data_IF_355690377459
#
_entry.id   IF_355690377459
#
_cell.length_a   1.000
_cell.length_b   1.000
_cell.length_c   1.000
_cell.angle_alpha   90.00
_cell.angle_beta   90.00
_cell.angle_gamma   90.00
#
_symmetry.space_group_name_H-M   'P 1'
#
loop_
_entity.id
_entity.type
_entity.pdbx_description
1 polymer ?
#
# COMPACT_ATOMS: atom_id res chain seq x y z
N UNK A 1 -7.79 -33.25 -10.21
CA UNK A 1 -7.37 -32.46 -10.68
C UNK A 1 -6.82 -31.10 -10.66
N UNK A 2 -5.71 -30.62 -11.60
CA UNK A 2 -5.59 -29.19 -10.65
C UNK A 2 -6.15 -27.65 -11.26
N UNK A 3 -6.43 -27.06 -10.72
CA UNK A 3 -7.02 -25.50 -11.53
C UNK A 3 -6.46 -24.48 -11.55
N UNK A 4 -6.35 -23.38 -11.85
CA UNK A 4 -6.01 -22.15 -11.52
C UNK A 4 -6.90 -21.46 -11.55
N UNK A 5 -7.69 -20.41 -11.34
CA UNK A 5 -8.10 -19.15 -11.06
C UNK A 5 -8.47 -18.40 -10.33
N UNK A 6 -9.49 -17.14 -10.74
CA UNK A 6 -9.69 -16.06 -9.30
C UNK A 6 -10.66 -16.38 -8.91
N UNK A 7 -10.99 -16.30 -7.68
CA UNK A 7 -11.95 -16.19 -6.71
C UNK A 7 -12.66 -14.91 -6.53
N UNK A 8 -14.04 -15.28 -7.07
CA UNK A 8 -15.40 -14.38 -6.94
C UNK A 8 -16.70 -14.73 -6.45
N UNK A 9 -16.97 -13.55 -6.09
CA UNK A 9 -18.22 -13.96 -5.64
C UNK A 9 -19.61 -14.12 -6.01
N UNK A 10 -20.53 -14.78 -6.20
CA UNK A 10 -22.21 -14.84 -6.53
C UNK A 10 -23.03 -13.85 -6.42
N UNK A 11 -22.95 -13.14 -4.68
CA UNK A 11 -23.48 -12.03 -4.32
C UNK A 11 -22.97 -10.62 -4.26
N UNK A 12 -23.85 -9.69 -4.02
CA UNK A 12 -23.70 -8.29 -3.93
C UNK A 12 -23.18 -7.74 -2.49
N UNK A 13 -22.81 -8.83 -1.83
CA UNK A 13 -22.28 -8.88 0.01
C UNK A 13 -21.03 -9.69 0.09
N UNK A 14 -20.98 -9.45 1.67
CA UNK A 14 -19.32 -9.89 1.90
C UNK A 14 -19.17 -11.87 1.51
N UNK A 15 -18.35 -12.41 0.74
CA UNK A 15 -17.86 -13.50 0.64
C UNK A 15 -18.12 -14.39 1.64
N UNK A 16 -18.88 -15.87 1.22
CA UNK A 16 -19.16 -16.73 2.41
C UNK A 16 -19.04 -17.81 1.72
N UNK A 17 -19.33 -18.87 2.75
CA UNK A 17 -18.74 -20.29 2.49
C UNK A 17 -19.46 -20.36 1.13
N UNK A 18 -20.83 -19.95 0.81
CA UNK A 18 -22.05 -20.75 0.23
C UNK A 18 -21.88 -19.22 -1.23
N UNK A 19 -21.29 -18.80 -1.12
CA UNK A 19 -21.22 -17.65 -2.52
C UNK A 19 -19.12 -17.40 -3.09
N UNK A 20 -18.65 -18.42 -2.78
CA UNK A 20 -17.57 -18.42 -3.17
C UNK A 20 -17.28 -19.32 -4.53
N UNK A 21 -17.01 -18.88 -5.60
CA UNK A 21 -16.36 -19.13 -7.08
C UNK A 21 -15.00 -19.13 -7.07
N UNK A 22 -14.87 -20.01 -8.19
CA UNK A 22 -13.57 -20.01 -8.98
C UNK A 22 -13.93 -19.37 -10.28
N UNK A 23 -13.35 -18.40 -10.56
CA UNK A 23 -13.47 -17.88 -12.22
C UNK A 23 -12.00 -18.25 -12.58
N UNK A 24 -12.41 -19.28 -14.13
CA UNK A 24 -11.14 -19.71 -14.56
C UNK A 24 -10.82 -18.73 -15.45
N UNK A 25 -9.60 -18.54 -16.69
CA UNK A 25 -9.46 -17.92 -17.54
C UNK A 25 -9.61 -17.52 -18.94
N UNK A 26 -10.02 -16.61 -19.54
CA UNK A 26 -10.23 -17.04 -20.95
C UNK A 26 -9.72 -17.74 -21.88
N UNK A 27 -8.22 -18.12 -21.95
CA UNK A 27 -7.81 -18.67 -22.54
C UNK A 27 -8.49 -20.37 -22.12
N UNK A 28 -8.03 -21.30 -20.47
CA UNK A 28 -8.74 -22.08 -20.23
C UNK A 28 -10.04 -22.48 -20.59
N UNK A 29 -10.79 -22.19 -19.94
CA UNK A 29 -12.02 -21.73 -19.17
C UNK A 29 -13.01 -20.97 -20.24
N UNK A 30 -12.78 -20.40 -20.88
CA UNK A 30 -13.82 -18.86 -21.22
C UNK A 30 -14.07 -17.96 -20.57
N UNK A 31 -13.15 -17.82 -19.87
CA UNK A 31 -14.03 -17.07 -17.96
C UNK A 31 -15.20 -17.58 -17.59
N UNK A 32 -14.92 -18.91 -17.34
CA UNK A 32 -16.26 -19.40 -17.30
C UNK A 32 -16.12 -19.58 -15.16
N UNK A 33 -17.38 -19.26 -14.65
CA UNK A 33 -17.67 -19.45 -12.92
C UNK A 33 -17.98 -20.69 -12.75
N UNK A 34 -17.23 -21.26 -11.37
CA UNK A 34 -17.85 -22.21 -11.38
C UNK A 34 -17.70 -22.28 -9.18
N UNK A 35 -19.06 -23.18 -8.64
CA UNK A 35 -19.06 -23.21 -7.12
C UNK A 35 -17.62 -24.10 -6.67
N UNK A 36 -17.15 -23.39 -5.89
CA UNK A 36 -16.22 -23.70 -4.64
C UNK A 36 -16.54 -24.09 -3.29
N UNK A 37 -16.43 -25.59 -3.58
CA UNK A 37 -16.85 -26.19 -2.37
C UNK A 37 -15.78 -26.64 -1.81
N UNK A 38 -15.31 -25.99 -0.41
CA UNK A 38 -14.14 -25.55 0.80
C UNK A 38 -13.90 -26.78 1.49
N UNK A 39 -15.36 -27.65 1.94
CA UNK A 39 -15.65 -28.19 3.11
C UNK A 39 -14.35 -29.08 3.38
N UNK A 40 -13.81 -30.03 2.62
CA UNK A 40 -12.74 -30.86 2.86
C UNK A 40 -10.98 -29.78 2.80
N UNK A 41 -11.17 -28.72 3.50
CA UNK A 41 -10.10 -28.00 3.11
C UNK A 41 -10.53 -27.45 5.12
N UNK A 42 -9.50 -28.30 5.63
CA UNK A 42 -9.21 -27.49 7.13
C UNK A 42 -9.21 -26.07 7.26
N UNK A 43 -8.07 -25.45 6.69
CA UNK A 43 -7.48 -24.41 6.53
C UNK A 43 -7.72 -23.48 5.52
N UNK A 44 -8.27 -22.22 5.25
CA UNK A 44 -8.08 -21.41 4.12
C UNK A 44 -8.23 -19.51 4.39
N UNK A 45 -7.81 -19.17 3.18
CA UNK A 45 -8.03 -17.58 3.44
C UNK A 45 -7.96 -16.98 2.51
N UNK A 46 -9.13 -16.76 1.88
CA UNK A 46 -9.54 -16.21 0.49
C UNK A 46 -10.52 -15.06 0.39
N UNK A 47 -10.12 -14.27 -0.57
CA UNK A 47 -10.65 -13.08 -0.42
C UNK A 47 -11.09 -12.45 -2.04
N UNK A 48 -12.15 -12.08 -2.08
CA UNK A 48 -12.51 -11.98 -4.09
C UNK A 48 -11.51 -10.72 -4.81
N UNK A 49 -11.00 -11.80 -5.89
CA UNK A 49 -9.93 -10.93 -6.87
C UNK A 49 -8.65 -12.29 -6.44
N UNK A 50 -8.76 -12.85 -5.26
CA UNK A 50 -7.43 -13.84 -5.25
C UNK A 50 -7.30 -14.53 -6.69
N UNK A 51 -6.13 -14.65 -6.92
CA UNK A 51 -5.65 -16.02 -7.72
C UNK A 51 -4.62 -17.03 -7.31
N UNK A 52 -5.74 -17.98 -7.21
CA UNK A 52 -5.53 -19.03 -6.44
C UNK A 52 -5.32 -20.71 -7.37
N UNK A 53 -3.87 -21.68 -6.91
CA UNK A 53 -4.25 -22.77 -8.39
C UNK A 53 -5.06 -23.78 -6.74
N UNK A 54 -6.04 -24.70 -7.63
CA UNK A 54 -6.91 -25.71 -6.34
C UNK A 54 -7.18 -26.87 -7.15
N UNK A 55 -6.72 -28.07 -6.30
CA UNK A 55 -6.30 -29.26 -6.58
C UNK A 55 -7.67 -30.10 -6.28
N UNK A 56 -8.54 -30.57 -6.50
CA UNK A 56 -9.92 -31.29 -6.31
C UNK A 56 -10.59 -32.00 -7.55
N UNK A 57 -11.53 -31.74 -7.88
CA UNK A 57 -12.52 -32.71 -8.50
C UNK A 57 -13.74 -31.95 -8.62
N UNK A 58 -14.47 -32.01 -9.92
CA UNK A 58 -15.75 -31.29 -10.62
C UNK A 58 -16.62 -32.40 -11.31
N UNK A 59 -17.09 -32.96 -10.10
CA UNK A 59 -18.11 -34.34 -10.67
C UNK A 59 -19.53 -34.08 -11.86
N UNK A 60 -20.33 -32.75 -11.16
CA UNK A 60 -21.31 -32.24 -11.55
C UNK A 60 -20.72 -31.30 -12.64
N UNK A 61 -20.24 -30.71 -13.25
CA UNK A 61 -19.59 -29.72 -14.31
C UNK A 61 -20.03 -28.38 -13.06
N UNK A 62 -20.96 -27.98 -12.01
CA UNK A 62 -21.18 -26.99 -11.35
C UNK A 62 -20.65 -26.62 -10.21
N UNK A 63 -20.01 -27.16 -9.55
CA UNK A 63 -19.25 -27.72 -8.42
C UNK A 63 -17.86 -28.30 -8.44
N UNK A 64 -16.50 -27.56 -7.78
CA UNK A 64 -15.21 -27.93 -8.10
C UNK A 64 -15.33 -28.08 -6.38
N UNK A 65 -15.45 -29.35 -5.72
CA UNK A 65 -14.61 -29.99 -4.46
C UNK A 65 -13.19 -29.41 -4.67
N UNK A 66 -12.96 -28.67 -3.41
CA UNK A 66 -11.28 -28.63 -3.04
C UNK A 66 -10.53 -29.69 -2.12
N UNK A 67 -9.81 -30.20 -2.94
CA UNK A 67 -9.02 -30.99 -1.67
C UNK A 67 -7.75 -30.82 -1.24
N UNK A 68 -7.00 -29.62 -2.11
CA UNK A 68 -6.19 -29.33 -1.67
C UNK A 68 -6.17 -27.22 -1.94
N UNK A 69 -5.70 -26.53 -1.86
CA UNK A 69 -5.32 -24.61 -1.87
C UNK A 69 -4.33 -24.54 -1.95
N UNK A 70 -3.67 -24.16 -2.73
CA UNK A 70 -2.25 -23.03 -3.20
C UNK A 70 -2.64 -21.85 -3.41
N UNK A 71 -2.85 -20.94 -2.09
CA UNK A 71 -2.47 -19.77 -2.03
C UNK A 71 -1.66 -18.06 -2.16
N UNK A 72 -0.32 -19.26 -2.34
CA UNK A 72 0.65 -18.31 -2.31
C UNK A 72 1.64 -19.42 -3.22
N UNK A 73 2.70 -18.79 -3.86
CA UNK A 73 3.87 -19.43 -4.46
C UNK A 73 4.90 -18.76 -3.78
N UNK A 74 5.91 -19.86 -3.14
CA UNK A 74 6.96 -19.75 -2.61
C UNK A 74 7.76 -18.37 -3.44
N UNK A 75 8.04 -16.99 -3.25
CA UNK A 75 9.06 -16.39 -3.59
C UNK A 75 10.32 -16.42 -3.00
N UNK A 76 11.02 -17.11 -3.83
CA UNK A 76 12.31 -17.35 -3.88
C UNK A 76 12.82 -15.71 -3.59
N UNK A 77 13.25 -15.47 -2.08
CA UNK A 77 14.41 -14.18 -1.78
C UNK A 77 15.17 -14.09 -2.59
N UNK A 78 16.03 -14.94 -3.05
CA UNK A 78 17.51 -14.62 -3.51
C UNK A 78 17.29 -14.25 -5.28
N UNK A 79 16.18 -14.34 -5.44
CA UNK A 79 16.25 -14.40 -7.52
C UNK A 79 16.03 -12.96 -7.46
N UNK A 80 15.43 -12.19 -6.35
CA UNK A 80 14.88 -10.53 -6.81
C UNK A 80 15.98 -9.33 -6.04
N UNK A 81 16.38 -10.32 -5.72
CA UNK A 81 17.45 -8.56 -5.16
C UNK A 81 18.09 -8.01 -6.62
N UNK A 82 17.90 -6.73 -5.85
CA UNK A 82 18.62 -6.18 -7.73
C UNK A 82 20.53 -5.98 -7.60
N UNK A 83 21.09 -6.70 -8.41
CA UNK A 83 22.01 -6.73 -8.11
C UNK A 83 23.07 -5.76 -7.10
N UNK A 84 22.14 -4.35 -7.45
CA UNK A 84 23.05 -3.16 -6.51
C UNK A 84 22.91 -3.65 -5.06
N UNK A 85 21.70 -4.34 -4.60
CA UNK A 85 21.88 -4.63 -3.11
C UNK A 85 22.98 -5.77 -2.68
N UNK A 86 23.33 -6.72 -3.53
CA UNK A 86 24.16 -7.71 -3.44
C UNK A 86 25.80 -6.92 -3.14
N UNK A 87 26.40 -6.44 -4.10
CA UNK A 87 27.56 -5.50 -3.90
C UNK A 87 27.49 -4.41 -2.46
N UNK A 88 26.44 -4.11 -1.90
CA UNK A 88 26.19 -3.02 -0.92
C UNK A 88 26.62 -3.87 0.32
N UNK A 89 26.21 -5.23 0.60
CA UNK A 89 26.58 -6.04 1.59
C UNK A 89 26.97 -7.40 1.72
N UNK A 90 27.94 -7.02 0.31
CA UNK A 90 29.23 -8.14 0.41
C UNK A 90 30.35 -7.04 0.56
N UNK A 91 29.99 -5.44 0.14
CA UNK A 91 31.19 -5.17 1.10
C UNK A 91 31.19 -4.74 1.94
N UNK A 92 30.63 -4.93 2.67
CA UNK A 92 30.47 -4.85 4.53
C UNK A 92 31.01 -6.10 4.92
N UNK A 93 31.26 -7.43 4.53
CA UNK A 93 31.92 -8.36 4.87
C UNK A 93 33.52 -8.19 4.71
N UNK A 94 34.15 -7.81 3.65
CA UNK A 94 35.29 -8.15 2.86
C UNK A 94 36.24 -7.28 3.69
N UNK A 95 36.23 -6.28 4.82
CA UNK A 95 36.82 -4.84 5.54
C UNK A 95 37.35 -5.83 7.13
N UNK A 96 37.90 -6.56 6.92
CA UNK A 96 38.89 -7.03 8.12
C UNK A 96 39.67 -5.12 8.49
N UNK A 97 38.74 -4.65 9.60
CA UNK A 97 39.73 -4.15 10.60
C UNK A 97 39.04 -3.83 11.54
N UNK A 98 39.78 -3.96 12.77
CA UNK A 98 39.31 -3.73 14.28
C UNK A 98 39.00 -2.12 14.40
N UNK A 99 37.33 -2.00 14.02
CA UNK A 99 36.76 -0.78 14.13
C UNK A 99 35.46 -1.20 14.11
N UNK A 100 34.55 -1.45 15.13
CA UNK A 100 32.92 -2.13 15.75
C UNK A 100 32.23 -1.30 14.52
N UNK A 101 31.92 -2.01 12.90
CA UNK A 101 31.25 -1.68 12.32
C UNK A 101 29.57 -2.24 12.95
N UNK A 102 29.22 -0.53 13.79
CA UNK A 102 27.76 -0.75 14.24
C UNK A 102 27.38 -0.70 12.87
N UNK A 103 26.98 -1.39 12.23
CA UNK A 103 25.39 -1.28 11.50
C UNK A 103 24.51 -0.54 11.65
N UNK A 104 24.93 1.30 10.84
CA UNK A 104 23.84 2.14 11.21
C UNK A 104 23.10 2.18 10.98
N UNK A 105 21.68 1.81 11.94
CA UNK A 105 20.38 1.75 11.69
C UNK A 105 19.88 2.83 11.39
N UNK A 106 19.02 2.86 9.81
CA UNK A 106 18.80 4.13 9.32
C UNK A 106 17.49 4.15 10.35
N UNK A 107 17.15 5.58 10.64
CA UNK A 107 16.19 6.13 11.41
C UNK A 107 15.35 6.48 10.66
N UNK A 108 14.09 6.17 10.49
CA UNK A 108 12.75 6.86 9.51
C UNK A 108 11.30 6.86 10.27
N UNK A 109 11.10 8.01 9.66
CA UNK A 109 9.74 8.38 10.56
C UNK A 109 8.36 8.22 9.11
N UNK A 110 7.40 7.12 9.57
CA UNK A 110 6.40 7.13 8.76
C UNK A 110 4.94 7.63 8.85
N UNK A 111 4.62 8.57 8.32
CA UNK A 111 3.15 9.12 8.75
C UNK A 111 2.14 8.99 7.58
N UNK A 112 1.03 8.82 8.00
CA UNK A 112 -0.10 8.87 6.87
C UNK A 112 -1.33 9.79 7.51
N UNK A 113 -1.79 10.23 6.81
CA UNK A 113 -2.36 11.41 6.81
C UNK A 113 -4.23 10.92 7.24
N UNK A 114 -4.93 11.81 7.74
CA UNK A 114 -5.13 13.29 7.78
C UNK A 114 -4.29 14.09 8.62
N UNK A 115 -3.90 15.29 8.18
CA UNK A 115 -2.89 16.13 8.47
C UNK A 115 -3.50 17.22 9.33
N UNK A 116 -5.07 17.17 9.19
CA UNK A 116 -5.52 18.62 10.13
C UNK A 116 -6.60 17.31 10.87
N UNK A 117 -7.14 18.36 12.21
CA UNK A 117 -8.39 17.68 12.15
C UNK A 117 -9.67 17.70 11.59
N UNK A 118 -11.30 17.46 12.09
CA UNK A 118 -11.86 17.16 11.20
C UNK A 118 -12.96 18.90 11.28
N UNK A 119 -12.86 19.98 12.35
CA UNK A 119 -13.12 20.83 12.81
C UNK A 119 -12.15 21.76 12.26
N UNK A 120 -11.72 22.10 11.56
CA UNK A 120 -10.70 22.70 11.27
C UNK A 120 -9.41 22.80 10.26
N UNK A 121 -8.72 23.36 9.30
CA UNK A 121 -8.25 23.26 7.96
C UNK A 121 -6.99 24.20 8.70
N UNK A 122 -6.49 24.04 9.66
CA UNK A 122 -5.17 24.32 10.48
C UNK A 122 -3.71 24.09 10.16
N UNK A 123 -4.04 22.89 9.59
CA UNK A 123 -2.79 21.58 10.36
C UNK A 123 -1.86 21.52 11.34
N UNK A 124 -2.51 21.79 12.42
CA UNK A 124 -1.82 21.37 13.72
C UNK A 124 -1.29 20.31 13.39
N UNK A 125 -2.02 18.87 13.76
CA UNK A 125 -1.20 17.62 13.47
C UNK A 125 0.28 17.43 12.63
N UNK A 126 -0.04 18.25 11.27
CA UNK A 126 1.27 18.64 10.41
C UNK A 126 2.38 19.22 11.30
N UNK A 127 2.05 19.80 11.85
CA UNK A 127 3.25 21.09 12.17
C UNK A 127 3.71 20.36 13.73
N UNK A 128 2.78 19.37 14.21
CA UNK A 128 3.43 18.99 15.61
C UNK A 128 3.96 17.53 15.35
N UNK A 129 4.12 17.12 13.81
CA UNK A 129 4.75 15.90 13.50
C UNK A 129 5.87 16.58 12.80
N UNK A 130 6.09 17.87 12.26
CA UNK A 130 7.43 18.42 11.86
C UNK A 130 8.07 18.73 13.44
N UNK A 131 7.34 19.50 14.36
CA UNK A 131 8.05 19.60 15.36
C UNK A 131 8.84 18.32 15.77
N UNK A 132 8.16 17.12 15.84
CA UNK A 132 9.04 15.94 16.19
C UNK A 132 9.61 16.08 15.81
N UNK A 133 9.75 15.85 14.33
CA UNK A 133 11.22 15.55 13.28
C UNK A 133 11.92 16.30 13.86
N UNK A 134 11.76 17.61 14.08
CA UNK A 134 12.87 18.43 14.41
C UNK A 134 14.01 18.23 15.52
N UNK A 135 13.16 17.81 16.90
CA UNK A 135 13.58 17.53 18.06
C UNK A 135 13.72 15.86 17.80
N UNK A 136 13.86 14.67 16.88
CA UNK A 136 14.83 13.81 17.04
C UNK A 136 14.24 13.58 15.07
N UNK A 137 15.80 14.48 14.47
CA UNK A 137 15.74 14.42 13.48
C UNK A 137 16.36 12.80 12.41
N UNK A 138 15.04 12.37 11.72
CA UNK A 138 14.78 11.14 11.15
C UNK A 138 16.05 11.38 9.85
N UNK A 139 16.73 10.07 8.79
CA UNK A 139 17.15 10.73 7.85
C UNK A 139 16.36 10.49 6.75
N UNK A 140 15.00 10.32 7.32
CA UNK A 140 14.28 9.61 6.27
C UNK A 140 12.71 10.06 7.01
N UNK A 141 12.17 11.20 6.18
CA UNK A 141 10.38 11.05 6.29
C UNK A 141 10.01 10.46 5.58
N UNK A 142 8.28 9.86 5.60
CA UNK A 142 7.65 9.29 4.66
C UNK A 142 6.15 10.06 5.03
N UNK A 143 6.06 10.61 4.24
CA UNK A 143 4.58 11.03 4.36
C UNK A 143 3.66 10.73 3.69
N UNK A 144 2.49 10.13 3.87
CA UNK A 144 1.15 9.54 2.90
C UNK A 144 -0.04 10.28 3.02
N UNK A 145 -0.26 10.73 2.00
CA UNK A 145 -1.86 11.11 1.51
C UNK A 145 -2.65 10.87 2.42
N UNK A 146 -4.14 10.73 2.62
CA UNK A 146 -4.40 12.15 2.03
C UNK A 146 -3.68 13.74 3.23
N UNK A 147 -3.06 14.26 1.86
CA UNK A 147 -2.95 15.77 2.59
C UNK A 147 -4.28 16.56 2.64
N UNK A 148 -4.99 16.85 1.85
CA UNK A 148 -6.23 17.23 1.48
C UNK A 148 -7.02 16.16 1.28
N UNK A 149 -7.70 16.20 2.83
CA UNK A 149 -8.77 14.64 2.70
C UNK A 149 -9.84 15.47 2.02
N UNK A 150 -10.43 14.84 0.99
CA UNK A 150 -11.27 14.45 0.07
C UNK A 150 -12.65 14.49 0.89
N UNK A 151 -12.31 13.77 1.94
CA UNK A 151 -13.30 13.64 2.83
C UNK A 151 -13.48 14.73 3.96
N UNK A 152 -12.89 15.33 4.39
CA UNK A 152 -12.41 16.55 5.57
C UNK A 152 -14.40 17.38 5.18
N UNK A 153 -15.53 17.51 6.52
CA UNK A 153 -16.23 18.23 6.38
C UNK A 153 -16.16 19.20 5.62
N UNK A 154 -15.26 20.09 5.93
CA UNK A 154 -15.55 21.58 4.71
C UNK A 154 -14.75 21.32 3.48
N UNK A 155 -14.70 20.78 3.00
CA UNK A 155 -14.24 20.02 1.66
C UNK A 155 -15.32 19.47 0.99
N UNK A 156 -16.05 18.42 1.87
CA UNK A 156 -17.37 17.98 1.16
C UNK A 156 -18.51 19.17 1.20
N UNK A 157 -18.55 19.96 1.93
CA UNK A 157 -19.55 20.98 1.99
C UNK A 157 -19.25 22.03 1.16
N UNK A 158 -18.17 22.02 0.29
CA UNK A 158 -17.72 23.45 -0.21
C UNK A 158 -17.48 25.11 0.98
N UNK A 159 -17.60 25.00 1.74
CA UNK A 159 -17.60 25.81 2.62
C UNK A 159 -15.83 27.06 2.54
N UNK A 160 -15.04 26.05 2.07
CA UNK A 160 -13.74 26.95 1.49
C UNK A 160 -13.69 27.06 0.39
N UNK A 161 -13.07 28.87 0.62
CA UNK A 161 -12.86 29.90 -0.67
C UNK A 161 -11.43 29.43 -1.34
N UNK A 162 -10.82 28.49 -1.33
CA UNK A 162 -9.82 28.50 -1.81
C UNK A 162 -9.68 27.22 -2.75
N UNK A 163 -8.61 26.96 -4.02
CA UNK A 163 -8.65 25.97 -4.55
C UNK A 163 -7.82 24.89 -3.60
N UNK A 164 -7.92 23.48 -3.56
CA UNK A 164 -7.34 22.61 -3.24
C UNK A 164 -5.94 22.31 -3.25
N UNK A 165 -5.58 23.12 -4.30
CA UNK A 165 -4.26 23.07 -4.75
C UNK A 165 -3.61 24.24 -4.26
N UNK A 166 -4.24 25.75 -3.88
CA UNK A 166 -3.81 26.60 -2.58
C UNK A 166 -3.37 25.94 -1.90
N UNK A 167 -4.65 25.26 -0.70
CA UNK A 167 -4.39 24.62 0.58
C UNK A 167 -3.44 23.87 0.45
N UNK A 168 -2.73 23.13 -0.54
CA UNK A 168 -2.01 21.75 -0.42
C UNK A 168 -0.53 22.59 -0.46
N UNK A 169 -1.01 23.46 -1.33
CA UNK A 169 0.86 24.57 -1.40
C UNK A 169 0.93 25.31 -0.08
N UNK A 170 0.25 25.92 0.27
CA UNK A 170 0.59 26.95 1.53
C UNK A 170 0.35 26.20 2.66
N UNK A 171 -0.24 25.26 2.96
CA UNK A 171 -0.49 24.50 4.24
C UNK A 171 0.19 23.33 4.73
N UNK A 172 0.60 22.70 3.55
CA UNK A 172 1.54 21.39 3.50
C UNK A 172 2.75 21.72 3.01
N UNK A 173 3.06 22.26 1.40
CA UNK A 173 4.31 22.01 1.19
C UNK A 173 5.08 22.83 1.81
N UNK A 174 4.70 24.15 1.77
CA UNK A 174 5.47 25.19 2.26
C UNK A 174 5.93 25.21 4.25
N UNK A 175 5.23 24.16 4.72
CA UNK A 175 5.58 23.82 6.10
C UNK A 175 6.99 22.79 5.79
N UNK A 176 6.66 21.74 4.84
CA UNK A 176 7.43 20.34 4.68
C UNK A 176 8.56 21.59 4.31
N UNK A 177 8.22 21.92 3.22
CA UNK A 177 9.90 22.91 2.56
C UNK A 177 10.58 23.82 3.50
N UNK A 178 9.97 24.43 4.77
CA UNK A 178 10.59 25.26 6.16
C UNK A 178 11.27 24.23 6.81
N UNK A 179 10.54 23.08 7.18
CA UNK A 179 11.26 22.20 8.03
C UNK A 179 12.40 21.52 7.22
N UNK A 180 12.47 21.29 5.74
CA UNK A 180 13.64 20.75 4.93
C UNK A 180 14.85 21.86 5.07
N UNK A 181 14.59 22.92 4.81
CA UNK A 181 15.37 24.14 4.88
C UNK A 181 16.39 24.18 6.45
N UNK A 182 15.43 23.99 6.85
CA UNK A 182 15.39 24.01 8.82
C UNK A 182 16.60 22.95 8.88
N UNK A 183 16.53 21.72 8.82
CA UNK A 183 17.57 20.51 8.39
C UNK A 183 18.13 20.43 7.48
N UNK A 184 18.42 20.75 6.67
CA UNK A 184 19.26 21.28 5.46
C UNK A 184 19.46 19.72 4.95
N UNK A 185 20.60 18.96 4.81
CA UNK A 185 20.48 17.99 3.94
C UNK A 185 20.32 16.37 5.17
N UNK A 186 20.25 16.57 6.43
CA UNK A 186 20.03 15.43 7.67
C UNK A 186 18.80 15.05 7.23
N UNK A 187 18.05 15.18 6.49
CA UNK A 187 17.06 14.70 6.16
C UNK A 187 16.23 14.38 4.86
N UNK A 188 15.65 13.70 4.41
CA UNK A 188 14.92 12.95 2.90
C UNK A 188 14.04 12.93 3.18
N UNK A 189 12.94 13.52 2.61
CA UNK A 189 11.63 13.94 2.60
C UNK A 189 10.75 12.86 1.46
N UNK A 190 9.94 12.05 1.28
CA UNK A 190 9.10 11.57 0.69
C UNK A 190 7.90 11.26 0.88
N UNK A 191 6.68 12.29 -0.13
CA UNK A 191 5.72 12.40 -0.38
C UNK A 191 4.96 11.12 -1.06
N UNK A 192 3.88 10.35 -0.96
CA UNK A 192 3.15 9.35 -1.66
C UNK A 192 1.59 10.29 -1.49
N UNK A 193 0.96 10.15 -3.00
CA UNK A 193 -0.67 10.60 -2.59
C UNK A 193 -1.28 9.42 -2.46
N UNK A 194 -2.80 9.73 -1.99
CA UNK A 194 -4.12 9.20 -2.16
C UNK A 194 -5.02 9.63 -2.86
N UNK A 195 -5.49 8.25 -2.78
CA UNK A 195 -6.68 8.28 -3.87
C UNK A 195 -7.44 9.31 -3.35
N UNK A 196 -7.60 9.61 -2.07
CA UNK A 196 -8.09 10.88 -1.28
C UNK A 196 -7.63 12.51 -1.17
N UNK A 197 -6.68 12.49 -1.62
CA UNK A 197 -6.18 13.70 -1.79
C UNK A 197 -6.74 14.61 -2.94
N UNK A 198 -7.28 15.38 -2.39
CA UNK A 198 -8.70 16.78 -3.20
C UNK A 198 -7.92 17.57 -4.40
N UNK A 199 -6.60 17.44 -4.30
CA UNK A 199 -5.59 18.66 -4.75
C UNK A 199 -5.27 17.57 -6.34
N UNK A 200 -5.19 16.19 -5.80
CA UNK A 200 -4.91 15.24 -6.97
C UNK A 200 -5.68 14.22 -8.08
N UNK A 201 -5.40 13.41 -8.47
CA UNK A 201 -5.94 12.44 -9.49
C UNK A 201 -6.05 11.57 -8.27
N UNK A 202 -7.29 10.98 -8.63
CA UNK A 202 -8.11 9.98 -7.45
C UNK A 202 -8.11 8.56 -7.75
N UNK A 203 -7.23 8.03 -9.39
CA UNK A 203 -7.18 6.95 -9.75
C UNK A 203 -5.83 6.08 -9.43
N UNK A 204 -6.67 5.33 -8.79
CA UNK A 204 -5.20 4.16 -9.05
C UNK A 204 -4.62 3.61 -9.95
N UNK A 205 -3.63 3.37 -10.36
CA UNK A 205 -2.32 3.84 -9.38
C UNK A 205 -2.08 5.30 -9.80
N UNK A 206 -1.78 5.99 -8.94
CA UNK A 206 -1.53 7.49 -8.81
C UNK A 206 -0.12 8.24 -9.48
N UNK A 207 0.15 8.71 -10.03
CA UNK A 207 1.13 9.67 -10.94
C UNK A 207 2.07 10.20 -9.37
N UNK A 208 3.66 10.26 -9.19
CA UNK A 208 3.71 11.13 -8.21
C UNK A 208 4.04 12.64 -8.58
N UNK A 209 3.20 12.82 -9.51
CA UNK A 209 3.46 14.49 -10.05
C UNK A 209 2.90 15.65 -9.29
N UNK A 210 3.89 16.00 -7.70
CA UNK A 210 3.84 17.22 -7.65
C UNK A 210 4.90 17.83 -7.62
N UNK A 211 4.15 18.51 -9.13
CA UNK A 211 4.93 19.39 -9.43
C UNK A 211 4.97 20.72 -9.51
N UNK A 212 5.55 21.10 -8.54
CA UNK A 212 5.51 22.38 -7.94
C UNK A 212 7.61 23.20 -7.82
#
# INVERSE_FOLDING_TARGET
MFAVGTVACDGEGHLNEKSILLQGSVEHSRGQCVRLDLKDLDHFSLFPGQVVGIEGHNPSGHCFVASKLFDSIPVSVDAQLPSAKKQAIDNESNQNSDAGTLSRALSSIIAAGPYTTTDNMLFEPLQELLSYACRKPPQLLILMGPFIDSDHPDIKKGTIDQSFHDIFHFEVLRKIQDFTQYLGNTVRVILIPSVRDAHHDFVFPQVCNFSY
#
